data_IF_053911193978
#
_entry.id   IF_053911193978
#
_cell.length_a   1.000
_cell.length_b   1.000
_cell.length_c   1.000
_cell.angle_alpha   90.00
_cell.angle_beta   90.00
_cell.angle_gamma   90.00
#
_symmetry.space_group_name_H-M   'P 1'
#
loop_
_entity.id
_entity.type
_entity.pdbx_description
1 polymer ?
#
# COMPACT_ATOMS: atom_id res chain seq x y z
N UNK A 1 -33.90 -21.67 31.87
CA UNK A 1 -33.49 -20.19 31.45
C UNK A 1 -31.96 -19.62 31.97
N UNK A 2 -31.14 -20.20 31.39
CA UNK A 2 -29.73 -19.22 32.30
C UNK A 2 -29.48 -18.37 31.34
N UNK A 3 -29.32 -17.30 32.52
CA UNK A 3 -28.85 -16.34 32.17
C UNK A 3 -27.62 -15.71 31.99
N UNK A 4 -27.46 -15.27 30.84
CA UNK A 4 -25.82 -15.07 29.81
C UNK A 4 -25.95 -13.58 30.44
N UNK A 5 -25.14 -13.43 31.22
CA UNK A 5 -24.06 -12.45 31.82
C UNK A 5 -23.36 -11.28 30.95
N UNK A 6 -24.25 -10.79 29.97
CA UNK A 6 -23.48 -9.93 29.27
C UNK A 6 -22.48 -9.12 29.68
N UNK A 7 -21.20 -9.00 30.14
CA UNK A 7 -20.42 -8.02 30.59
C UNK A 7 -20.29 -6.61 30.07
N UNK A 8 -20.92 -5.67 29.86
CA UNK A 8 -20.78 -4.55 29.47
C UNK A 8 -19.70 -3.35 30.02
N UNK A 9 -18.37 -3.89 29.76
CA UNK A 9 -17.15 -3.04 30.33
C UNK A 9 -16.35 -2.67 28.90
N UNK A 10 -15.40 -2.27 28.92
CA UNK A 10 -14.51 -1.96 27.67
C UNK A 10 -12.84 -2.65 28.41
N UNK A 11 -13.73 -4.23 27.38
CA UNK A 11 -12.22 -5.18 27.70
C UNK A 11 -11.23 -5.02 26.48
N UNK A 12 -10.54 -4.85 26.61
CA UNK A 12 -8.77 -5.11 25.96
C UNK A 12 -8.99 -5.65 24.49
N UNK A 13 -9.87 -7.08 25.00
CA UNK A 13 -9.99 -7.90 24.03
C UNK A 13 -11.30 -7.78 23.10
N UNK A 14 -10.95 -6.84 22.02
CA UNK A 14 -11.70 -6.59 20.81
C UNK A 14 -12.38 -7.94 20.46
N UNK A 15 -12.30 -8.93 20.80
CA UNK A 15 -12.77 -10.01 19.77
C UNK A 15 -14.05 -10.62 20.67
N UNK A 16 -13.89 -10.13 22.11
CA UNK A 16 -15.35 -10.96 23.14
C UNK A 16 -15.98 -9.31 23.17
N UNK A 17 -16.03 -8.31 22.41
CA UNK A 17 -16.84 -7.20 23.00
C UNK A 17 -18.46 -8.31 21.76
N UNK A 18 -19.74 -7.37 22.80
CA UNK A 18 -21.07 -7.90 22.35
C UNK A 18 -21.56 -7.01 20.92
N UNK A 19 -21.43 -8.03 19.83
CA UNK A 19 -22.07 -8.09 18.44
C UNK A 19 -23.30 -7.02 18.38
N UNK A 20 -23.33 -6.02 18.15
CA UNK A 20 -25.18 -5.22 18.32
C UNK A 20 -25.62 -6.85 17.07
N UNK A 21 -26.68 -7.02 17.47
CA UNK A 21 -27.61 -7.57 17.17
C UNK A 21 -28.61 -6.82 16.10
N UNK A 22 -27.86 -7.23 14.29
CA UNK A 22 -29.26 -6.00 13.80
C UNK A 22 -30.15 -6.86 13.23
N UNK A 23 -31.18 -6.74 13.46
CA UNK A 23 -32.52 -7.67 13.20
C UNK A 23 -32.68 -7.48 11.48
N UNK A 24 -32.36 -8.59 11.12
CA UNK A 24 -32.36 -8.99 9.59
C UNK A 24 -33.77 -9.42 8.90
N UNK A 25 -34.14 -7.93 8.25
CA UNK A 25 -35.24 -8.37 7.98
C UNK A 25 -35.25 -9.56 6.52
N UNK A 26 -36.10 -10.45 5.69
CA UNK A 26 -36.06 -11.41 5.21
C UNK A 26 -35.47 -11.02 3.69
N UNK A 27 -35.28 -10.29 3.06
CA UNK A 27 -34.80 -9.47 2.09
C UNK A 27 -33.41 -9.29 1.88
N UNK A 28 -32.52 -10.35 2.49
CA UNK A 28 -30.42 -10.29 2.40
C UNK A 28 -30.38 -10.81 1.42
N UNK A 29 -29.76 -10.41 -0.07
CA UNK A 29 -29.03 -10.90 -1.17
C UNK A 29 -28.37 -12.09 -0.85
N UNK A 30 -28.11 -12.76 -1.63
CA UNK A 30 -27.38 -13.87 -1.56
C UNK A 30 -26.18 -13.61 -1.16
N UNK A 31 -25.56 -13.84 0.06
CA UNK A 31 -23.34 -13.94 0.45
C UNK A 31 -23.41 -14.80 0.19
N UNK A 32 -22.14 -14.92 -0.64
CA UNK A 32 -21.27 -15.96 -0.81
C UNK A 32 -21.03 -16.91 -0.19
N UNK A 33 -20.89 -18.38 -0.29
CA UNK A 33 -20.69 -18.69 0.93
C UNK A 33 -19.34 -19.14 1.06
N UNK A 34 -18.81 -18.22 2.16
CA UNK A 34 -17.48 -18.49 2.34
C UNK A 34 -17.42 -18.26 3.68
N UNK A 35 -16.70 -19.06 4.71
CA UNK A 35 -16.91 -18.97 6.70
C UNK A 35 -16.45 -17.50 6.37
N UNK A 36 -16.79 -16.22 6.83
CA UNK A 36 -16.12 -14.98 6.85
C UNK A 36 -15.05 -15.51 7.89
N UNK A 37 -14.10 -15.17 7.91
CA UNK A 37 -13.19 -15.27 9.09
C UNK A 37 -13.41 -13.94 10.08
N UNK A 38 -12.87 -14.17 11.21
CA UNK A 38 -13.49 -13.38 12.25
C UNK A 38 -13.67 -11.73 11.76
N UNK A 39 -14.97 -11.28 12.11
CA UNK A 39 -15.07 -9.71 11.63
C UNK A 39 -15.43 -9.30 13.00
N UNK A 40 -15.02 -8.15 13.51
CA UNK A 40 -15.51 -7.07 14.61
C UNK A 40 -16.27 -6.17 13.70
N UNK A 41 -16.98 -5.09 14.89
CA UNK A 41 -17.65 -3.87 14.41
C UNK A 41 -16.47 -2.65 14.10
N UNK A 42 -17.14 -1.95 12.91
CA UNK A 42 -16.38 -1.39 12.55
C UNK A 42 -16.17 0.12 13.74
N UNK A 43 -17.23 -0.10 14.45
CA UNK A 43 -16.92 1.20 15.60
C UNK A 43 -17.37 0.90 16.75
N UNK A 44 -16.73 1.07 17.94
CA UNK A 44 -15.09 1.83 17.61
C UNK A 44 -13.77 2.00 17.24
N UNK A 45 -13.81 -0.24 17.07
CA UNK A 45 -12.45 -0.79 16.69
C UNK A 45 -11.82 0.40 15.42
N UNK A 46 -12.45 0.40 14.34
CA UNK A 46 -11.66 0.48 13.11
C UNK A 46 -11.37 2.22 13.14
N UNK A 47 -12.81 2.58 13.84
CA UNK A 47 -12.07 4.21 13.75
C UNK A 47 -11.19 5.07 14.67
N UNK A 48 -11.22 3.91 16.35
CA UNK A 48 -10.08 4.44 16.81
C UNK A 48 -8.61 4.25 16.02
N UNK A 49 -8.36 2.99 15.20
CA UNK A 49 -6.95 2.78 14.80
C UNK A 49 -7.40 3.77 13.58
N UNK A 50 -7.77 4.69 12.80
CA UNK A 50 -8.14 5.08 11.70
C UNK A 50 -7.69 6.27 12.47
N UNK A 51 -8.34 7.04 13.20
CA UNK A 51 -7.49 8.09 14.17
C UNK A 51 -6.24 8.17 14.72
N UNK A 52 -5.83 7.06 15.21
CA UNK A 52 -4.20 7.38 15.58
C UNK A 52 -3.52 7.21 14.51
N UNK A 53 -3.78 6.29 13.63
CA UNK A 53 -2.90 6.53 11.70
C UNK A 53 -3.07 7.63 11.50
N UNK A 54 -4.13 8.69 11.36
CA UNK A 54 -4.56 10.04 11.15
C UNK A 54 -3.28 10.70 11.83
N UNK A 55 -3.72 11.02 13.24
CA UNK A 55 -2.96 11.56 13.86
C UNK A 55 -1.35 11.82 13.70
N UNK A 56 -1.01 10.32 13.48
CA UNK A 56 0.61 9.80 13.38
C UNK A 56 1.21 10.83 11.79
N UNK A 57 0.42 10.59 11.01
CA UNK A 57 0.61 11.15 9.49
C UNK A 57 0.56 12.51 9.59
N UNK A 58 -0.31 13.15 10.45
CA UNK A 58 -0.51 14.39 10.71
C UNK A 58 0.61 15.01 11.83
N UNK A 59 1.31 14.42 12.32
CA UNK A 59 2.28 14.57 12.97
C UNK A 59 3.64 14.70 12.53
N UNK A 60 3.75 13.63 12.05
CA UNK A 60 4.72 13.05 10.81
C UNK A 60 4.92 14.29 9.72
N UNK A 61 3.99 15.05 9.18
CA UNK A 61 3.87 16.40 7.73
C UNK A 61 4.07 17.45 8.98
N UNK A 62 3.18 17.51 9.97
CA UNK A 62 4.15 19.05 10.48
C UNK A 62 5.59 18.67 11.26
N UNK A 63 6.29 17.33 11.44
CA UNK A 63 7.53 17.80 11.74
C UNK A 63 8.41 17.76 10.48
N UNK A 64 8.26 17.65 9.44
CA UNK A 64 8.79 17.79 7.90
C UNK A 64 8.78 19.11 7.87
N UNK A 65 7.50 19.85 7.91
CA UNK A 65 7.29 21.34 7.39
C UNK A 65 7.96 22.47 8.78
N UNK A 66 7.81 21.72 9.87
CA UNK A 66 8.63 22.40 10.53
C UNK A 66 10.35 22.40 10.60
N UNK A 67 11.07 21.44 9.54
CA UNK A 67 12.36 20.78 9.89
C UNK A 67 13.02 21.58 7.94
N UNK A 68 12.28 21.23 7.27
CA UNK A 68 12.05 21.39 5.49
C UNK A 68 10.88 22.76 5.50
N UNK A 69 11.36 24.05 5.27
CA UNK A 69 11.49 25.45 4.70
C UNK A 69 10.55 24.99 3.29
N UNK A 70 9.30 25.42 2.80
CA UNK A 70 8.81 25.22 1.37
C UNK A 70 8.49 27.24 1.47
N UNK A 71 9.79 28.18 0.75
CA UNK A 71 9.30 29.27 0.86
C UNK A 71 8.53 29.41 -0.32
N UNK A 72 7.45 30.43 0.34
CA UNK A 72 6.64 30.92 -0.47
C UNK A 72 6.97 32.03 -2.07
N UNK A 73 6.86 31.60 -3.39
CA UNK A 73 7.40 32.55 -4.49
C UNK A 73 6.44 33.52 -4.56
N UNK A 74 7.13 34.13 -5.68
CA UNK A 74 5.94 35.47 -5.81
C UNK A 74 5.01 35.54 -6.54
N UNK A 75 4.59 36.61 -6.43
CA UNK A 75 3.38 36.54 -6.82
C UNK A 75 3.17 36.44 -8.49
N UNK A 76 1.86 35.71 -9.17
CA UNK A 76 2.32 34.75 -10.54
C UNK A 76 2.21 36.25 -11.51
N UNK A 77 3.31 35.86 -12.18
CA UNK A 77 3.71 36.95 -13.27
C UNK A 77 3.10 36.78 -14.60
N UNK A 78 2.41 36.52 -15.46
CA UNK A 78 2.23 36.29 -16.73
C UNK A 78 3.07 36.56 -17.46
N UNK A 79 3.66 37.60 -17.63
CA UNK A 79 5.01 38.06 -18.44
C UNK A 79 6.29 37.98 -18.04
N UNK A 80 6.56 36.72 -17.03
CA UNK A 80 7.78 36.42 -16.47
C UNK A 80 7.85 34.96 -16.23
N UNK A 81 8.60 34.27 -16.89
CA UNK A 81 8.72 32.35 -16.66
C UNK A 81 9.84 32.28 -15.58
N UNK A 82 9.73 31.97 -14.44
CA UNK A 82 10.58 31.83 -13.42
C UNK A 82 11.39 30.84 -14.12
N UNK A 83 12.64 30.87 -13.70
CA UNK A 83 13.68 29.87 -14.16
C UNK A 83 14.35 29.21 -12.62
N UNK A 84 14.55 28.03 -12.60
CA UNK A 84 13.94 27.08 -12.90
C UNK A 84 12.28 26.61 -12.73
N UNK A 85 11.75 26.36 -13.95
CA UNK A 85 9.99 26.17 -13.80
C UNK A 85 10.12 24.12 -13.64
N UNK A 86 10.22 23.84 -12.47
CA UNK A 86 10.36 22.26 -12.57
C UNK A 86 8.78 22.17 -11.80
N UNK A 87 7.83 21.47 -12.50
CA UNK A 87 6.68 20.79 -12.17
C UNK A 87 6.50 20.05 -10.87
N UNK A 88 6.33 19.86 -9.88
CA UNK A 88 5.92 19.06 -8.33
C UNK A 88 6.48 17.52 -8.62
N UNK A 89 6.66 16.75 -7.67
CA UNK A 89 7.41 15.56 -8.00
C UNK A 89 6.49 14.90 -8.12
N UNK A 90 5.18 14.13 -7.99
CA UNK A 90 4.01 13.56 -8.73
C UNK A 90 4.09 14.06 -9.67
N UNK A 91 4.57 14.64 -10.27
CA UNK A 91 4.49 14.69 -12.06
C UNK A 91 5.88 14.41 -12.50
N UNK A 92 6.82 14.12 -11.63
CA UNK A 92 8.17 13.58 -12.65
C UNK A 92 8.09 12.67 -13.34
N UNK A 93 7.43 11.71 -13.31
CA UNK A 93 7.32 10.25 -14.13
C UNK A 93 6.63 11.19 -15.62
N UNK A 94 5.89 12.25 -15.14
CA UNK A 94 4.71 13.30 -16.61
C UNK A 94 5.61 13.95 -17.26
N UNK A 95 6.92 14.90 -16.28
CA UNK A 95 7.54 15.33 -16.75
C UNK A 95 8.97 15.11 -17.85
N UNK A 96 9.13 13.77 -17.19
CA UNK A 96 10.61 12.78 -17.94
C UNK A 96 9.70 12.10 -19.19
N UNK A 97 8.59 12.06 -19.07
CA UNK A 97 7.94 11.47 -20.27
C UNK A 97 7.77 12.36 -21.36
N UNK A 98 7.58 13.99 -21.29
CA UNK A 98 7.71 15.16 -22.02
C UNK A 98 8.86 15.44 -22.33
N UNK A 99 9.68 14.81 -21.54
CA UNK A 99 10.89 15.13 -22.42
C UNK A 99 12.04 14.81 -23.32
N UNK A 100 11.23 13.17 -23.58
CA UNK A 100 11.72 12.01 -24.17
C UNK A 100 10.54 12.02 -25.54
N UNK A 101 9.19 12.50 -25.51
CA UNK A 101 7.93 12.04 -26.46
C UNK A 101 7.45 13.52 -27.04
N UNK A 102 6.76 13.27 -28.10
CA UNK A 102 5.91 14.56 -28.19
C UNK A 102 4.84 14.59 -27.51
N UNK A 103 4.70 15.91 -27.06
CA UNK A 103 3.48 16.44 -26.33
C UNK A 103 2.23 15.63 -26.33
N UNK A 104 1.72 15.28 -27.02
CA UNK A 104 0.50 14.61 -27.30
C UNK A 104 0.51 13.42 -26.64
N UNK A 105 1.87 12.34 -27.17
CA UNK A 105 1.75 11.05 -26.58
C UNK A 105 2.11 11.15 -25.31
N UNK A 106 2.70 11.83 -24.73
CA UNK A 106 3.47 11.86 -23.08
C UNK A 106 1.71 12.49 -22.58
N UNK A 107 1.49 13.90 -22.77
CA UNK A 107 0.62 14.10 -22.34
C UNK A 107 -0.94 13.73 -21.78
N UNK A 108 -1.30 13.07 -23.29
CA UNK A 108 -2.57 12.11 -23.77
C UNK A 108 -3.11 11.21 -24.20
N UNK A 109 -2.25 10.60 -25.25
CA UNK A 109 -2.04 9.29 -24.93
C UNK A 109 -1.84 8.51 -23.99
N UNK A 110 -0.55 8.11 -23.47
CA UNK A 110 0.31 7.27 -22.56
C UNK A 110 -1.41 7.74 -21.31
N UNK A 111 -1.11 8.67 -20.75
CA UNK A 111 -2.11 8.68 -19.63
C UNK A 111 -3.49 8.31 -19.34
N UNK A 112 -3.68 8.49 -20.95
CA UNK A 112 -5.35 7.99 -21.13
C UNK A 112 -5.50 6.23 -21.38
N UNK A 113 -4.33 5.95 -22.32
CA UNK A 113 -4.37 4.65 -21.85
C UNK A 113 -4.27 4.10 -20.77
N UNK A 114 -3.27 4.61 -19.77
CA UNK A 114 -3.80 3.99 -18.56
C UNK A 114 -4.82 3.95 -17.52
N UNK A 115 -5.35 4.88 -18.10
CA UNK A 115 -7.14 5.54 -17.46
C UNK A 115 -7.84 4.10 -18.06
N UNK A 116 -7.70 3.92 -19.43
CA UNK A 116 -8.66 2.83 -20.23
C UNK A 116 -8.08 1.48 -19.58
N UNK A 117 -6.83 0.97 -19.43
CA UNK A 117 -6.34 0.23 -18.28
C UNK A 117 -7.01 -0.62 -17.01
N UNK A 118 -6.66 0.63 -16.30
CA UNK A 118 -7.27 0.61 -14.72
C UNK A 118 -9.04 0.24 -15.02
N UNK A 119 -9.62 0.43 -16.04
CA UNK A 119 -11.23 0.56 -16.27
C UNK A 119 -11.24 -0.68 -16.61
N UNK A 120 -10.65 -1.03 -17.75
CA UNK A 120 -10.54 -2.58 -18.30
C UNK A 120 -10.27 -3.56 -17.32
N UNK A 121 -9.18 -3.45 -16.67
CA UNK A 121 -8.87 -4.42 -15.66
C UNK A 121 -9.86 -5.33 -15.03
N UNK A 122 -10.88 -4.95 -14.23
CA UNK A 122 -11.86 -5.83 -13.72
C UNK A 122 -12.46 -6.35 -14.49
N UNK A 123 -12.76 -6.22 -15.93
CA UNK A 123 -13.28 -7.28 -16.83
C UNK A 123 -12.32 -8.48 -17.10
N UNK A 124 -11.54 -8.47 -17.34
CA UNK A 124 -10.60 -9.79 -17.41
C UNK A 124 -10.33 -10.20 -15.87
N UNK A 125 -11.30 -11.99 -16.60
CA UNK A 125 -11.13 -12.96 -15.27
C UNK A 125 -9.41 -13.28 -14.48
N UNK A 126 -8.65 -11.98 -14.22
CA UNK A 126 -7.47 -12.48 -13.36
C UNK A 126 -7.27 -13.43 -12.11
N UNK A 127 -7.55 -14.55 -12.11
CA UNK A 127 -7.34 -15.28 -10.90
C UNK A 127 -6.45 -15.25 -10.55
N UNK A 128 -5.99 -13.91 -9.26
CA UNK A 128 -4.77 -13.55 -9.06
C UNK A 128 -5.03 -14.02 -7.70
N UNK A 129 -5.25 -15.58 -7.17
CA UNK A 129 -5.06 -15.94 -5.48
C UNK A 129 -4.36 -14.62 -4.86
N UNK A 130 -4.77 -14.29 -3.93
CA UNK A 130 -4.34 -13.34 -3.00
C UNK A 130 -3.63 -13.95 -2.01
N UNK A 131 -2.58 -14.90 -2.06
CA UNK A 131 -1.90 -15.24 -1.60
C UNK A 131 -0.53 -14.66 -1.37
N UNK A 132 -0.12 -14.52 0.21
CA UNK A 132 1.15 -13.51 0.31
C UNK A 132 2.34 -14.68 -0.65
N UNK A 133 3.01 -13.90 -1.12
CA UNK A 133 4.05 -13.85 -1.89
C UNK A 133 5.22 -15.11 -1.24
N UNK A 134 4.93 -15.77 -0.47
CA UNK A 134 6.15 -16.45 0.73
C UNK A 134 5.27 -17.84 0.91
N UNK A 135 3.59 -17.52 0.71
CA UNK A 135 2.76 -18.42 0.95
C UNK A 135 2.68 -20.13 0.58
N UNK A 136 3.15 -20.23 -0.82
CA UNK A 136 2.94 -21.78 -1.39
C UNK A 136 4.49 -22.45 -2.20
N UNK A 137 5.57 -21.51 -2.06
CA UNK A 137 6.34 -21.81 -2.18
C UNK A 137 7.42 -20.62 -2.38
N UNK A 138 7.97 -20.39 -1.12
CA UNK A 138 8.92 -19.52 -0.39
C UNK A 138 10.32 -19.93 -1.38
N UNK A 139 11.07 -20.87 -0.75
CA UNK A 139 12.48 -20.71 -1.96
C UNK A 139 12.04 -20.91 -2.92
N UNK A 140 10.91 -20.75 -3.89
CA UNK A 140 11.38 -20.64 -5.65
C UNK A 140 10.61 -19.24 -5.65
N UNK A 141 10.29 -18.64 -4.92
CA UNK A 141 9.65 -17.50 -5.06
C UNK A 141 10.96 -16.29 -4.76
N UNK A 142 11.41 -16.56 -3.62
CA UNK A 142 12.43 -16.05 -3.47
C UNK A 142 13.76 -16.26 -4.42
N UNK A 143 14.37 -17.46 -5.07
CA UNK A 143 15.05 -17.13 -5.91
C UNK A 143 14.97 -16.81 -6.83
N UNK A 144 13.57 -16.29 -7.51
CA UNK A 144 13.05 -15.49 -8.50
C UNK A 144 13.14 -14.47 -8.36
N UNK A 145 12.44 -13.36 -6.80
CA UNK A 145 12.93 -12.44 -6.65
C UNK A 145 14.00 -11.70 -6.73
N UNK A 146 14.75 -12.86 -6.27
CA UNK A 146 16.30 -12.34 -5.82
C UNK A 146 16.98 -12.11 -7.82
N UNK A 147 16.85 -12.88 -8.60
CA UNK A 147 17.16 -13.20 -10.06
C UNK A 147 16.46 -11.69 -10.37
N UNK A 148 15.34 -11.49 -10.59
CA UNK A 148 15.00 -10.34 -10.90
C UNK A 148 15.25 -9.64 -10.72
N UNK A 149 15.43 -8.89 -9.47
CA UNK A 149 16.14 -7.77 -8.60
C UNK A 149 17.62 -7.52 -9.33
N UNK A 150 18.05 -8.85 -8.86
CA UNK A 150 19.72 -8.63 -9.40
C UNK A 150 19.50 -8.23 -10.94
N UNK A 151 19.05 -8.59 -11.80
CA UNK A 151 18.86 -8.25 -13.31
C UNK A 151 18.65 -7.10 -13.15
N UNK A 152 17.64 -6.42 -12.28
CA UNK A 152 17.13 -4.91 -12.61
C UNK A 152 17.97 -4.42 -11.63
N UNK A 153 19.01 -4.14 -10.72
CA UNK A 153 20.16 -3.64 -9.90
C UNK A 153 21.51 -3.69 -11.15
N UNK A 154 21.53 -4.61 -11.92
CA UNK A 154 22.73 -4.81 -12.88
C UNK A 154 22.58 -3.96 -14.55
N UNK A 155 20.80 -3.91 -14.86
CA UNK A 155 20.34 -2.79 -15.42
C UNK A 155 20.47 -1.66 -14.87
N UNK A 156 19.71 -1.01 -14.17
CA UNK A 156 19.99 0.20 -13.64
C UNK A 156 21.62 0.72 -13.48
N UNK A 157 22.03 -0.03 -13.01
CA UNK A 157 23.51 0.51 -12.83
C UNK A 157 24.34 0.39 -14.22
N UNK A 158 24.23 -0.16 -15.00
CA UNK A 158 24.90 0.00 -16.51
C UNK A 158 24.49 1.50 -16.93
N UNK A 159 23.38 1.99 -16.97
CA UNK A 159 22.32 3.06 -17.38
C UNK A 159 22.91 4.07 -16.31
N UNK A 160 23.74 4.02 -15.37
CA UNK A 160 23.92 5.19 -13.97
C UNK A 160 22.77 5.19 -14.14
N UNK A 161 21.66 4.63 -13.31
CA UNK A 161 20.00 5.44 -13.26
C UNK A 161 20.65 5.06 -11.48
N UNK A 162 20.86 6.07 -10.50
CA UNK A 162 21.10 6.14 -9.23
C UNK A 162 19.65 6.30 -8.87
N UNK A 163 18.92 7.15 -9.16
CA UNK A 163 17.82 8.08 -8.32
C UNK A 163 16.73 6.99 -8.42
N UNK A 164 16.70 5.87 -9.60
CA UNK A 164 15.44 4.70 -9.51
C UNK A 164 16.43 3.67 -8.62
N UNK A 165 17.81 3.39 -8.86
CA UNK A 165 18.40 2.20 -8.33
C UNK A 165 18.80 1.79 -6.81
N UNK A 166 18.84 3.55 -6.10
CA UNK A 166 18.40 3.39 -5.00
C UNK A 166 17.00 3.11 -3.96
N UNK A 167 16.12 3.63 -4.37
CA UNK A 167 14.70 3.37 -3.70
C UNK A 167 14.38 1.50 -4.00
N UNK A 168 14.98 0.93 -5.05
CA UNK A 168 14.54 -0.24 -5.94
C UNK A 168 15.51 -1.18 -4.73
N UNK A 169 16.74 -0.90 -4.46
CA UNK A 169 17.88 -1.60 -3.33
C UNK A 169 16.82 -1.61 -2.01
N UNK A 170 16.64 -0.37 -1.52
CA UNK A 170 15.77 -0.38 -0.49
C UNK A 170 14.24 -1.34 -0.40
N UNK A 171 13.81 -1.30 -1.59
CA UNK A 171 12.58 -2.34 -1.78
C UNK A 171 12.55 -3.96 -1.82
N UNK A 172 14.27 -4.10 -2.32
CA UNK A 172 14.50 -5.03 -2.29
C UNK A 172 15.00 -5.66 -0.66
N UNK A 173 15.79 -4.96 -0.18
CA UNK A 173 15.86 -5.25 1.39
C UNK A 173 14.98 -4.99 2.16
N UNK A 174 13.88 -4.37 2.00
CA UNK A 174 12.62 -4.81 2.63
C UNK A 174 11.54 -6.26 2.51
N UNK A 175 12.01 -6.57 0.75
CA UNK A 175 11.13 -7.73 0.45
C UNK A 175 12.50 -8.90 1.56
N UNK A 176 13.54 -8.97 1.25
CA UNK A 176 14.30 -9.71 1.94
C UNK A 176 14.30 -9.65 3.53
N UNK A 177 13.78 -8.60 3.86
CA UNK A 177 13.72 -8.78 5.78
C UNK A 177 12.13 -9.14 5.93
N UNK A 178 11.35 -9.40 5.15
CA UNK A 178 10.06 -9.63 5.29
C UNK A 178 10.21 -10.94 5.05
N UNK A 179 11.01 -11.71 4.40
CA UNK A 179 11.42 -13.04 4.01
C UNK A 179 11.91 -14.18 5.26
N UNK A 180 12.83 -13.11 5.48
CA UNK A 180 13.68 -13.76 7.36
C UNK A 180 12.88 -13.41 8.23
N UNK A 181 12.23 -12.87 8.68
CA UNK A 181 11.04 -12.71 9.49
C UNK A 181 10.48 -13.70 9.65
N UNK A 182 9.34 -13.92 8.70
CA UNK A 182 8.58 -14.72 8.45
C UNK A 182 8.96 -16.06 8.92
N UNK A 183 9.98 -17.07 7.87
CA UNK A 183 10.68 -17.99 8.30
C UNK A 183 11.19 -18.06 9.46
N UNK A 184 11.62 -17.01 9.92
CA UNK A 184 12.19 -16.70 12.12
C UNK A 184 11.12 -17.56 12.67
N UNK A 185 10.17 -16.77 12.42
CA UNK A 185 8.83 -16.27 13.61
C UNK A 185 7.68 -17.97 13.00
N UNK A 186 8.24 -18.93 12.25
CA UNK A 186 8.21 -20.11 12.14
C UNK A 186 8.87 -21.69 12.46
N UNK A 187 10.23 -20.78 13.29
CA UNK A 187 10.96 -21.74 13.78
C UNK A 187 10.95 -21.41 15.25
N UNK A 188 10.88 -19.94 15.84
CA UNK A 188 10.90 -19.63 16.78
C UNK A 188 9.44 -20.47 17.61
N UNK A 189 8.62 -20.44 17.05
CA UNK A 189 7.27 -21.28 17.34
C UNK A 189 7.04 -22.53 17.29
N UNK A 190 7.56 -23.28 16.58
CA UNK A 190 8.36 -24.72 16.97
C UNK A 190 9.11 -24.89 17.68
N UNK A 191 9.97 -24.64 17.86
CA UNK A 191 10.83 -24.55 19.12
C UNK A 191 10.45 -24.54 20.92
N UNK A 192 9.33 -23.92 20.97
CA UNK A 192 8.55 -23.63 22.06
C UNK A 192 7.55 -24.42 22.37
N UNK A 193 7.04 -25.32 21.31
CA UNK A 193 5.92 -26.16 20.91
C UNK A 193 6.05 -27.87 21.46
N UNK A 194 7.81 -28.12 21.95
CA UNK A 194 8.63 -29.01 22.04
C UNK A 194 8.91 -28.96 23.54
#
# INVERSE_FOLDING_TARGET
MEKNKSETGFSSDAKKEPRRVVFVTKKTSAKVVGDPGPQLMTYPHLLIREAIAFQVLVIAMVLVALFWDAPLEQLANPLLTPNPAKAPWYFLGLQELLHFFPPFVAGILIPTLVVIALVVIPYFNVNIEGEPIWARRPSQNLSIVLVTVFILLAFLAVFHAWTIFVPTAVVAALLLFSYTVRHGREGWLNALAT
#
